data_IF_718413866991
#
_entry.id   IF_718413866991
#
_cell.length_a   1.000
_cell.length_b   1.000
_cell.length_c   1.000
_cell.angle_alpha   90.00
_cell.angle_beta   90.00
_cell.angle_gamma   90.00
#
_symmetry.space_group_name_H-M   'P 1'
#
loop_
_entity.id
_entity.type
_entity.pdbx_description
1 polymer ?
#
# COMPACT_ATOMS: atom_id res chain seq x y z
N UNK A 1 9.55 16.84 -31.35
CA UNK A 1 9.84 17.10 -30.42
C UNK A 1 9.15 16.88 -28.75
N UNK A 2 8.75 15.59 -28.27
CA UNK A 2 7.46 15.61 -27.09
C UNK A 2 8.33 15.62 -26.31
N UNK A 3 8.01 16.55 -25.09
CA UNK A 3 8.35 16.79 -23.41
C UNK A 3 8.07 15.80 -22.81
N UNK A 4 8.46 14.64 -22.69
CA UNK A 4 7.57 13.36 -21.94
C UNK A 4 7.97 14.32 -20.44
N UNK A 5 6.86 14.86 -19.55
CA UNK A 5 7.40 15.82 -17.99
C UNK A 5 7.60 14.12 -17.12
N UNK A 6 8.77 14.34 -16.47
CA UNK A 6 9.63 13.59 -15.39
C UNK A 6 8.03 13.65 -14.69
N UNK A 7 7.49 12.04 -14.47
CA UNK A 7 6.49 11.61 -13.59
C UNK A 7 7.12 11.10 -12.27
N UNK A 8 6.95 12.34 -11.61
CA UNK A 8 7.88 12.29 -10.09
C UNK A 8 7.06 10.91 -9.34
N UNK A 9 7.99 9.61 -9.47
CA UNK A 9 7.62 8.47 -8.37
C UNK A 9 7.55 8.91 -7.07
N UNK A 10 6.55 8.62 -6.32
CA UNK A 10 6.97 9.04 -5.00
C UNK A 10 7.39 8.14 -4.08
N UNK A 11 8.47 7.99 -3.95
CA UNK A 11 9.11 6.61 -2.86
C UNK A 11 8.96 7.45 -1.61
N UNK A 12 7.97 6.51 -0.40
CA UNK A 12 7.71 7.10 0.65
C UNK A 12 8.05 6.01 1.56
N UNK A 13 9.59 6.39 2.23
CA UNK A 13 9.85 5.28 3.38
C UNK A 13 9.91 6.06 4.86
N UNK A 14 8.74 5.26 5.51
CA UNK A 14 8.48 6.23 6.80
C UNK A 14 9.48 5.62 7.79
N UNK A 15 10.43 5.11 7.45
CA UNK A 15 10.98 4.78 8.45
C UNK A 15 12.04 3.35 8.10
N UNK A 16 13.76 3.81 8.04
CA UNK A 16 14.76 3.00 8.19
C UNK A 16 14.51 1.59 9.51
N UNK A 17 13.37 0.92 9.05
CA UNK A 17 13.06 -0.10 9.82
C UNK A 17 13.66 -1.26 9.71
N UNK A 18 13.55 -2.03 8.36
CA UNK A 18 14.15 -2.63 7.85
C UNK A 18 15.64 -2.56 7.43
N UNK A 19 16.71 -3.55 7.50
CA UNK A 19 18.01 -3.77 7.37
C UNK A 19 18.06 -3.36 5.72
N UNK A 20 19.08 -2.60 5.43
CA UNK A 20 20.20 -2.72 4.01
C UNK A 20 20.38 -4.40 3.42
N UNK A 21 20.32 -5.17 4.26
CA UNK A 21 20.78 -6.43 3.77
C UNK A 21 18.95 -7.45 3.82
N UNK A 22 19.09 -8.34 2.81
CA UNK A 22 18.01 -9.40 2.67
C UNK A 22 18.55 -10.54 2.28
N UNK A 23 18.24 -11.56 2.61
CA UNK A 23 17.56 -12.31 3.30
C UNK A 23 17.75 -11.68 5.00
N UNK A 24 16.29 -11.28 5.93
CA UNK A 24 16.53 -10.68 6.95
C UNK A 24 17.29 -12.09 7.59
N UNK A 25 17.85 -11.36 9.01
CA UNK A 25 18.85 -12.26 9.61
C UNK A 25 18.08 -12.22 11.09
N UNK A 26 17.52 -12.03 11.49
CA UNK A 26 16.87 -11.98 12.98
C UNK A 26 14.88 -12.05 12.52
N UNK A 27 14.15 -12.79 13.04
CA UNK A 27 13.15 -12.61 13.54
C UNK A 27 12.19 -11.09 12.98
N UNK A 28 11.26 -11.12 12.64
CA UNK A 28 10.76 -10.18 11.69
C UNK A 28 9.90 -9.11 12.76
N UNK A 29 9.34 -10.09 14.01
CA UNK A 29 8.49 -9.07 15.17
C UNK A 29 9.26 -7.60 15.37
N UNK A 30 10.25 -8.00 15.87
CA UNK A 30 10.94 -6.47 15.97
C UNK A 30 10.85 -5.57 15.19
N UNK A 31 11.02 -5.67 14.17
CA UNK A 31 11.01 -4.66 13.05
C UNK A 31 9.77 -3.97 12.71
N UNK A 32 8.48 -5.30 13.11
CA UNK A 32 7.15 -4.74 12.59
C UNK A 32 6.47 -4.22 13.67
N UNK A 33 7.28 -4.28 14.85
CA UNK A 33 7.01 -3.51 16.19
C UNK A 33 7.41 -1.90 16.42
N UNK A 34 9.03 -1.85 15.70
CA UNK A 34 9.48 -0.51 14.90
C UNK A 34 8.13 0.45 14.73
N UNK A 35 7.40 -0.46 13.56
CA UNK A 35 6.44 0.78 12.84
C UNK A 35 5.26 0.75 13.12
N UNK A 36 4.64 0.17 13.79
CA UNK A 36 3.30 0.71 14.24
C UNK A 36 2.50 1.11 14.42
N UNK A 37 3.65 2.80 14.65
CA UNK A 37 2.42 3.79 15.00
C UNK A 37 2.26 4.63 13.77
N UNK A 38 3.28 5.11 12.80
CA UNK A 38 2.96 5.89 11.62
C UNK A 38 2.90 5.06 10.60
N UNK A 39 3.50 4.07 10.36
CA UNK A 39 3.37 2.77 9.53
C UNK A 39 1.79 2.64 9.14
N UNK A 40 1.21 2.16 10.73
CA UNK A 40 -0.41 1.86 10.61
C UNK A 40 -1.06 2.67 10.53
N UNK A 41 -0.92 3.93 10.13
CA UNK A 41 -1.18 4.94 9.96
C UNK A 41 -1.43 5.36 8.90
N UNK A 42 -0.56 5.20 8.12
CA UNK A 42 -0.35 5.65 6.81
C UNK A 42 -0.98 4.32 6.15
N UNK A 43 -0.70 3.16 6.00
CA UNK A 43 -1.17 1.82 5.80
C UNK A 43 -2.35 1.46 5.12
N UNK A 44 -2.94 1.52 6.61
CA UNK A 44 -4.22 1.38 7.05
C UNK A 44 -5.11 2.46 6.72
N UNK A 45 -4.86 3.81 7.16
CA UNK A 45 -5.38 4.97 7.25
C UNK A 45 -5.46 5.61 5.44
N UNK A 46 -4.56 5.72 4.91
CA UNK A 46 -4.45 6.56 3.91
C UNK A 46 -4.51 5.26 2.91
N UNK A 47 -3.54 4.41 2.54
CA UNK A 47 -2.95 3.58 1.60
C UNK A 47 -4.13 2.39 1.29
N UNK A 48 -4.38 1.64 2.38
CA UNK A 48 -5.30 0.31 2.22
C UNK A 48 -6.72 0.86 1.26
N UNK A 49 -7.37 2.37 1.58
CA UNK A 49 -8.79 2.97 1.31
C UNK A 49 -8.74 3.23 0.14
N UNK A 50 -7.36 3.37 -0.54
CA UNK A 50 -6.62 3.85 -2.16
C UNK A 50 -6.44 2.60 -3.17
N UNK A 51 -6.39 1.89 -2.53
CA UNK A 51 -5.27 1.02 -3.13
C UNK A 51 -5.74 0.27 -4.51
N UNK A 52 -6.82 0.54 -4.63
CA UNK A 52 -7.66 0.06 -6.02
C UNK A 52 -6.86 1.20 -6.94
N UNK A 53 -7.49 2.47 -6.14
CA UNK A 53 -6.86 3.73 -7.35
C UNK A 53 -5.83 3.71 -7.87
N UNK A 54 -5.25 3.59 -6.90
CA UNK A 54 -3.54 3.07 -6.85
C UNK A 54 -3.15 2.66 -8.05
N UNK A 55 -3.53 1.13 -8.25
CA UNK A 55 -3.69 0.10 -8.75
C UNK A 55 -4.30 0.90 -10.13
N UNK A 56 -5.31 1.00 -10.38
CA UNK A 56 -5.87 1.22 -11.55
C UNK A 56 -5.34 2.71 -12.34
N UNK A 57 -4.85 3.83 -11.63
CA UNK A 57 -3.96 4.78 -12.21
C UNK A 57 -2.57 3.76 -12.59
N UNK A 58 -1.93 3.48 -12.11
CA UNK A 58 -0.63 2.56 -12.15
C UNK A 58 -0.64 1.62 -13.42
N UNK A 59 -2.20 1.82 -13.51
CA UNK A 59 -1.98 0.82 -14.84
C UNK A 59 -2.10 1.30 -16.35
N UNK A 60 -2.94 2.23 -16.15
CA UNK A 60 -2.78 3.77 -16.83
C UNK A 60 -1.58 4.29 -17.11
N UNK A 61 -0.86 4.39 -16.37
CA UNK A 61 0.31 4.85 -16.52
C UNK A 61 1.67 4.52 -16.93
N UNK A 62 1.37 3.17 -16.98
CA UNK A 62 2.35 2.15 -16.68
C UNK A 62 1.99 1.45 -18.12
N UNK A 63 0.39 1.54 -18.93
CA UNK A 63 -0.08 0.74 -20.14
C UNK A 63 0.12 -0.55 -19.93
N UNK A 64 -0.31 -0.90 -18.51
CA UNK A 64 -0.06 -2.34 -18.24
C UNK A 64 -1.37 -2.79 -17.46
N UNK A 65 -2.20 -2.87 -18.03
CA UNK A 65 -3.67 -3.34 -17.41
C UNK A 65 -3.55 -4.73 -16.37
N UNK A 66 -2.94 -5.53 -16.57
CA UNK A 66 -2.96 -6.89 -15.65
C UNK A 66 -2.23 -6.28 -14.43
N UNK A 67 -2.04 -4.71 -14.29
CA UNK A 67 -1.60 -4.36 -12.78
C UNK A 67 -3.32 -4.78 -11.72
N UNK A 68 -4.56 -4.19 -12.66
CA UNK A 68 -5.79 -4.41 -11.96
C UNK A 68 -6.04 -5.52 -10.72
N UNK A 69 -5.81 -6.96 -12.09
CA UNK A 69 -6.07 -7.90 -11.77
C UNK A 69 -4.97 -8.52 -10.37
N UNK A 70 -3.82 -7.90 -9.92
CA UNK A 70 -3.28 -8.11 -8.87
C UNK A 70 -4.01 -7.80 -7.53
N UNK A 71 -4.99 -7.49 -7.76
CA UNK A 71 -5.78 -6.80 -6.72
C UNK A 71 -7.08 -7.33 -6.72
N UNK A 72 -7.60 -7.96 -5.51
CA UNK A 72 -9.21 -8.42 -5.84
C UNK A 72 -9.48 -7.79 -4.25
N UNK A 73 -10.45 -6.63 -4.91
CA UNK A 73 -10.88 -5.20 -4.05
C UNK A 73 -9.73 -4.93 -3.39
N UNK A 74 -9.39 -4.86 -1.84
CA UNK A 74 -8.41 -4.17 -1.64
C UNK A 74 -6.99 -5.07 -1.07
N UNK A 75 -7.10 -6.30 -1.49
CA UNK A 75 -6.06 -7.71 -1.02
C UNK A 75 -5.60 -7.69 -2.07
N UNK A 76 -4.02 -7.47 -1.83
CA UNK A 76 -3.11 -7.62 -3.29
C UNK A 76 -3.34 -9.41 -3.54
N UNK A 77 -3.17 -9.94 -4.49
CA UNK A 77 -3.01 -11.18 -5.03
C UNK A 77 -2.30 -12.07 -5.69
N UNK A 78 -0.73 -10.93 -5.73
CA UNK A 78 0.56 -11.45 -6.78
C UNK A 78 1.38 -12.65 -6.06
N UNK A 79 0.93 -12.71 -4.66
CA UNK A 79 2.45 -13.40 -3.35
C UNK A 79 0.98 -14.51 -3.02
N UNK A 80 -0.10 -14.32 -2.44
CA UNK A 80 -1.12 -14.93 -1.85
C UNK A 80 -2.46 -14.96 -2.55
N UNK A 81 -3.30 -16.08 -2.20
CA UNK A 81 -5.27 -16.39 -2.72
C UNK A 81 -5.31 -15.33 -2.28
N UNK A 82 -6.92 -14.56 -3.09
CA UNK A 82 -7.11 -13.80 -2.36
C UNK A 82 -8.57 -14.06 -1.31
N UNK A 83 -8.97 -15.22 -1.18
CA UNK A 83 -9.27 -15.33 0.69
C UNK A 83 -8.46 -15.88 1.83
N UNK A 84 -6.91 -15.26 1.13
CA UNK A 84 -5.41 -15.24 2.18
C UNK A 84 -5.53 -13.46 2.69
N UNK A 85 -6.60 -13.21 3.04
CA UNK A 85 -6.42 -11.35 3.44
C UNK A 85 -4.92 -11.29 3.91
N UNK A 86 -5.15 -11.93 5.22
CA UNK A 86 -3.53 -11.71 5.94
C UNK A 86 -2.19 -11.72 5.33
N UNK A 87 -1.37 -10.58 5.53
CA UNK A 87 -1.36 -9.68 6.46
C UNK A 87 -2.23 -8.56 5.57
N UNK A 88 -3.04 -8.42 4.68
CA UNK A 88 -3.35 -7.11 3.99
C UNK A 88 -4.50 -6.61 4.64
N UNK A 89 -5.26 -7.03 5.50
CA UNK A 89 -6.76 -6.64 5.88
C UNK A 89 -6.65 -6.36 7.66
N UNK A 90 -5.45 -5.88 8.10
CA UNK A 90 -5.83 -5.38 9.90
C UNK A 90 -6.50 -4.62 10.29
N UNK A 91 -6.87 -4.49 11.52
CA UNK A 91 -7.60 -3.81 11.96
C UNK A 91 -7.25 -2.31 12.33
N UNK A 92 -7.90 -1.30 11.37
CA UNK A 92 -7.50 -0.33 11.93
C UNK A 92 -7.69 0.29 13.06
N UNK A 93 -6.24 0.95 13.49
CA UNK A 93 -6.44 1.77 14.93
C UNK A 93 -7.14 3.08 14.98
N UNK A 94 -7.22 3.26 16.18
CA UNK A 94 -7.74 4.64 16.63
C UNK A 94 -7.53 5.67 15.62
N UNK A 95 -6.63 5.92 15.19
CA UNK A 95 -5.95 7.45 14.45
C UNK A 95 -5.97 6.88 13.35
N UNK A 96 -5.81 6.21 13.08
CA UNK A 96 -6.23 5.12 11.18
C UNK A 96 -7.63 5.46 10.79
N UNK A 97 -8.58 4.80 11.43
CA UNK A 97 -10.27 5.37 11.58
C UNK A 97 -10.20 6.73 11.87
N UNK A 98 -10.11 7.63 12.57
CA UNK A 98 -10.04 9.19 12.20
C UNK A 98 -8.98 9.90 11.27
N UNK A 99 -8.50 9.33 10.61
CA UNK A 99 -7.88 9.62 9.40
C UNK A 99 -8.66 9.40 8.30
N UNK A 100 -9.37 7.74 8.26
CA UNK A 100 -9.86 7.52 7.12
C UNK A 100 -11.45 8.72 6.78
N UNK A 101 -11.78 9.02 8.24
CA UNK A 101 -12.81 10.16 8.15
C UNK A 101 -12.60 11.06 7.57
N UNK A 102 -11.42 11.74 8.17
CA UNK A 102 -11.03 13.57 7.66
C UNK A 102 -10.79 13.41 6.17
N UNK A 103 -9.86 12.08 5.54
CA UNK A 103 -9.66 11.94 4.51
C UNK A 103 -10.16 11.18 3.92
N UNK A 104 -11.13 10.83 3.68
CA UNK A 104 -12.34 9.48 2.43
C UNK A 104 -11.09 9.32 1.38
N UNK A 105 -11.84 8.03 1.04
CA UNK A 105 -10.88 7.68 -0.27
C UNK A 105 -12.01 8.04 -1.05
N UNK A 106 -11.40 7.60 -3.21
CA UNK A 106 -12.34 8.42 -3.67
C UNK A 106 -13.08 7.22 -4.02
N UNK A 107 -14.61 7.20 -5.12
CA UNK A 107 -15.10 6.02 -5.50
C UNK A 107 -14.02 4.99 -5.73
N UNK A 108 -14.73 3.87 -5.92
CA UNK A 108 -13.82 3.22 -7.18
C UNK A 108 -13.76 3.21 -8.19
N UNK A 109 -12.66 2.95 -9.09
CA UNK A 109 -12.33 3.00 -10.34
C UNK A 109 -13.43 2.10 -10.74
N UNK A 110 -14.15 1.76 -12.04
CA UNK A 110 -14.55 1.07 -13.16
C UNK A 110 -14.02 0.33 -13.27
#
# INVERSE_FOLDING_TARGET
>A
MIRQPARDVIFLSLSRVLPDRYPLGDDIAPYAQAEHGLGHLLDVGIITPRVEQLYAWSASELDTPGLRQLLSGQTPCYAWPADDQQPWSPAPSRPARLVRRLLPAPPRPR
#
